data_IF_102319162103
#
_entry.id   IF_102319162103
#
_cell.length_a   1.000
_cell.length_b   1.000
_cell.length_c   1.000
_cell.angle_alpha   90.00
_cell.angle_beta   90.00
_cell.angle_gamma   90.00
#
_symmetry.space_group_name_H-M   'P 1'
#
loop_
_entity.id
_entity.type
_entity.pdbx_description
1 polymer ?
#
# COMPACT_ATOMS: atom_id res chain seq x y z
N UNK A 1 -0.43 -20.43 -33.00
CA UNK A 1 -1.62 -19.62 -32.17
C UNK A 1 -0.51 -18.07 -32.21
N UNK A 2 -1.17 -17.27 -32.13
CA UNK A 2 -0.26 -15.74 -32.71
C UNK A 2 0.15 -15.06 -31.15
N UNK A 3 1.56 -15.06 -31.44
CA UNK A 3 2.12 -14.30 -29.98
C UNK A 3 1.65 -12.74 -29.03
N UNK A 4 0.97 -12.47 -30.32
CA UNK A 4 -0.21 -11.55 -29.44
C UNK A 4 -1.43 -12.11 -28.57
N UNK A 5 -1.73 -13.42 -28.72
CA UNK A 5 -2.87 -14.37 -27.77
C UNK A 5 -2.23 -14.73 -26.77
N UNK A 6 -0.88 -14.73 -26.53
CA UNK A 6 0.17 -15.29 -25.40
C UNK A 6 0.33 -14.45 -24.36
N UNK A 7 0.77 -13.45 -24.84
CA UNK A 7 1.14 -11.62 -24.87
C UNK A 7 -0.24 -11.02 -23.89
N UNK A 8 -1.39 -11.31 -24.24
CA UNK A 8 -2.66 -10.79 -23.81
C UNK A 8 -2.59 -12.05 -22.93
N UNK A 9 -2.31 -13.06 -23.09
CA UNK A 9 -3.32 -14.23 -21.53
C UNK A 9 -1.91 -13.49 -20.37
N UNK A 10 -0.49 -13.56 -20.81
CA UNK A 10 0.38 -12.85 -20.03
C UNK A 10 -0.10 -11.85 -18.78
N UNK A 11 -0.58 -10.49 -19.89
CA UNK A 11 -0.92 -8.94 -19.27
C UNK A 11 -2.34 -9.48 -18.62
N UNK A 12 -3.06 -10.68 -19.05
CA UNK A 12 -4.72 -10.11 -17.80
C UNK A 12 -4.18 -11.37 -16.60
N UNK A 13 -2.98 -12.21 -16.50
CA UNK A 13 -3.12 -12.84 -15.50
C UNK A 13 -1.86 -11.59 -14.88
N UNK A 14 -1.18 -10.60 -15.16
CA UNK A 14 -0.43 -9.97 -14.56
C UNK A 14 -1.32 -9.08 -13.81
N UNK A 15 -2.47 -8.54 -14.99
CA UNK A 15 -3.47 -7.51 -14.30
C UNK A 15 -4.37 -7.97 -13.45
N UNK A 16 -4.37 -9.27 -12.99
CA UNK A 16 -5.44 -9.78 -12.27
C UNK A 16 -3.95 -10.13 -10.39
N UNK A 17 -3.61 -10.55 -10.82
CA UNK A 17 -2.64 -10.43 -9.56
C UNK A 17 -2.08 -9.35 -8.97
N UNK A 18 -2.21 -8.21 -9.98
CA UNK A 18 -2.04 -6.57 -9.87
C UNK A 18 -3.26 -6.00 -8.15
N UNK A 19 -4.56 -6.41 -8.84
CA UNK A 19 -5.82 -6.69 -8.41
C UNK A 19 -6.11 -7.25 -7.15
N UNK A 20 -5.65 -8.19 -6.99
CA UNK A 20 -5.58 -9.16 -6.07
C UNK A 20 -4.40 -8.73 -4.95
N UNK A 21 -3.24 -7.83 -5.75
CA UNK A 21 -2.78 -7.76 -4.18
C UNK A 21 -2.42 -5.97 -3.72
N UNK A 22 -3.28 -4.99 -4.80
CA UNK A 22 -3.92 -4.29 -4.22
C UNK A 22 -4.95 -3.97 -3.04
N UNK A 23 -5.80 -4.98 -3.45
CA UNK A 23 -7.29 -5.49 -2.72
C UNK A 23 -6.89 -6.07 -1.17
N UNK A 24 -5.63 -6.97 -0.89
CA UNK A 24 -4.89 -7.39 0.19
C UNK A 24 -4.18 -6.46 0.78
N UNK A 25 -3.87 -5.38 0.01
CA UNK A 25 -2.70 -4.10 0.96
C UNK A 25 -4.02 -3.27 1.49
N UNK A 26 -4.99 -3.17 0.86
CA UNK A 26 -6.42 -2.12 1.54
C UNK A 26 -6.50 -2.63 2.71
N UNK A 27 -6.78 -3.89 2.51
CA UNK A 27 -7.33 -4.73 3.98
C UNK A 27 -6.30 -5.09 4.56
N UNK A 28 -4.93 -4.65 4.62
CA UNK A 28 -4.06 -4.56 5.55
C UNK A 28 -4.01 -3.78 6.08
N UNK A 29 -4.11 -2.17 5.81
CA UNK A 29 -4.40 -0.80 5.65
C UNK A 29 -6.00 -0.53 7.03
N UNK A 30 -6.84 -1.21 6.62
CA UNK A 30 -8.25 -1.11 6.92
C UNK A 30 -7.86 -1.88 8.48
N UNK A 31 -7.40 -2.65 8.80
CA UNK A 31 -7.10 -3.68 10.04
C UNK A 31 -6.06 -3.27 10.81
N UNK A 32 -4.65 -2.92 10.47
CA UNK A 32 -3.77 -1.85 11.01
C UNK A 32 -2.95 -1.51 10.21
N UNK A 33 -2.69 0.13 10.64
CA UNK A 33 -1.50 0.97 9.54
C UNK A 33 -0.38 -0.03 9.87
N UNK A 34 0.39 -0.49 10.50
CA UNK A 34 1.65 -0.70 10.44
C UNK A 34 1.56 -2.08 9.81
N UNK A 35 0.43 -2.61 9.34
CA UNK A 35 0.59 -4.28 8.97
C UNK A 35 0.54 -3.75 7.30
N UNK A 36 0.05 -2.46 7.12
CA UNK A 36 0.21 -2.04 5.91
C UNK A 36 1.32 -1.31 5.21
N UNK A 37 1.71 -0.88 6.02
CA UNK A 37 3.09 -0.50 6.01
C UNK A 37 4.41 -1.68 5.78
N UNK A 38 4.26 -2.56 6.89
CA UNK A 38 5.00 -3.63 6.68
C UNK A 38 4.85 -4.38 5.10
N UNK A 39 3.34 -4.65 4.96
CA UNK A 39 3.04 -5.10 3.73
C UNK A 39 3.88 -4.29 2.69
N UNK A 40 4.01 -3.37 2.72
CA UNK A 40 4.89 -2.65 1.18
C UNK A 40 6.08 -2.29 0.89
N UNK A 41 7.12 -2.32 2.44
CA UNK A 41 8.47 -2.61 2.40
C UNK A 41 9.00 -3.98 2.14
N UNK A 42 8.15 -5.05 3.11
CA UNK A 42 8.78 -6.20 3.99
C UNK A 42 8.50 -7.06 2.69
N UNK A 43 9.24 -8.04 1.58
CA UNK A 43 8.33 -8.98 0.76
C UNK A 43 8.11 -10.28 1.50
N UNK A 44 8.09 -10.35 2.46
CA UNK A 44 7.69 -11.34 3.71
C UNK A 44 6.07 -11.11 4.81
N UNK A 45 6.03 -9.98 4.89
CA UNK A 45 5.11 -9.09 6.15
C UNK A 45 4.02 -10.07 5.57
N UNK A 46 3.56 -10.14 4.71
CA UNK A 46 2.27 -10.62 4.25
C UNK A 46 2.06 -11.82 4.68
N UNK A 47 3.06 -12.98 4.58
CA UNK A 47 2.82 -14.22 4.46
C UNK A 47 2.86 -14.13 6.62
N UNK A 48 3.16 -13.57 7.48
CA UNK A 48 3.42 -13.54 8.77
C UNK A 48 1.77 -12.92 8.83
N UNK A 49 1.38 -11.99 8.61
CA UNK A 49 -0.37 -11.17 8.25
C UNK A 49 -0.97 -12.43 8.35
N UNK A 50 -0.74 -13.21 7.12
CA UNK A 50 -2.10 -14.01 6.97
C UNK A 50 -1.56 -15.59 8.48
N UNK A 51 -0.44 -15.43 8.53
CA UNK A 51 -0.48 -16.69 10.00
C UNK A 51 -0.94 -15.64 10.96
N UNK A 52 -0.93 -14.72 11.49
CA UNK A 52 -1.35 -13.68 13.24
C UNK A 52 -2.54 -13.88 12.86
N UNK A 53 -3.02 -13.16 11.27
CA UNK A 53 -4.37 -13.28 11.25
C UNK A 53 -5.65 -14.35 10.91
N UNK A 54 -4.79 -15.67 10.71
CA UNK A 54 -5.73 -17.09 10.20
C UNK A 54 -6.92 -16.85 11.24
N UNK A 55 -6.90 -16.32 11.99
CA UNK A 55 -8.53 -17.01 12.74
C UNK A 55 -9.59 -15.97 12.04
N UNK A 56 -9.63 -14.78 11.46
CA UNK A 56 -10.75 -14.06 10.79
C UNK A 56 -11.13 -14.99 9.22
N UNK A 57 -12.05 -15.43 8.96
CA UNK A 57 -12.55 -15.99 8.18
C UNK A 57 -12.49 -15.06 6.80
N UNK A 58 -12.75 -13.66 6.75
CA UNK A 58 -12.37 -13.20 5.43
C UNK A 58 -11.10 -12.87 4.93
N UNK A 59 -9.69 -13.55 5.55
CA UNK A 59 -8.42 -13.51 5.62
C UNK A 59 -8.46 -14.92 4.79
N UNK A 60 -8.86 -15.73 5.83
CA UNK A 60 -8.46 -17.25 5.09
C UNK A 60 -8.77 -17.54 4.04
N UNK A 61 -10.12 -16.70 3.74
CA UNK A 61 -10.59 -17.06 2.06
C UNK A 61 -10.11 -16.34 0.97
N UNK A 62 -9.39 -15.35 1.47
CA UNK A 62 -8.95 -14.91 0.18
C UNK A 62 -7.14 -15.42 0.27
N UNK A 63 -7.01 -16.06 1.36
CA UNK A 63 -5.52 -16.36 0.78
C UNK A 63 -6.05 -17.74 0.23
N UNK A 64 -6.60 -19.18 0.58
CA UNK A 64 -6.96 -19.78 -0.48
C UNK A 64 -7.46 -19.41 -1.64
N UNK A 65 -8.21 -18.51 -2.21
CA UNK A 65 -8.25 -18.21 -3.47
C UNK A 65 -6.57 -17.78 -3.76
N UNK A 66 -5.79 -17.16 -3.30
CA UNK A 66 -4.00 -16.69 -3.69
C UNK A 66 -3.66 -17.83 -3.57
N UNK A 67 -3.85 -18.98 -2.81
CA UNK A 67 -3.15 -20.21 -2.54
C UNK A 67 -3.46 -21.16 -3.71
N UNK A 68 -4.23 -21.34 -4.21
CA UNK A 68 -5.03 -22.00 -5.27
C UNK A 68 -4.49 -20.93 -6.45
N UNK A 69 -4.45 -19.89 -7.12
CA UNK A 69 -3.98 -19.30 -8.54
C UNK A 69 -2.57 -19.56 -8.33
N UNK A 70 -1.68 -18.99 -7.42
CA UNK A 70 -0.22 -19.63 -7.30
C UNK A 70 0.02 -20.76 -8.34
N UNK A 71 -0.47 -22.17 -7.97
CA UNK A 71 -0.12 -23.15 -9.06
C UNK A 71 -0.71 -23.41 -10.23
N UNK A 72 -2.31 -22.67 -10.41
CA UNK A 72 -2.44 -22.45 -11.50
C UNK A 72 -1.70 -21.69 -12.86
N UNK A 73 -1.30 -20.47 -12.28
CA UNK A 73 -0.12 -19.38 -13.00
C UNK A 73 1.55 -20.41 -13.15
N UNK A 74 2.05 -21.10 -11.90
CA UNK A 74 3.05 -21.69 -12.50
C UNK A 74 2.98 -22.72 -13.03
N UNK A 75 1.53 -23.71 -13.36
CA UNK A 75 1.47 -24.12 -14.11
C UNK A 75 0.95 -24.45 -15.76
N UNK A 76 0.75 -23.01 -15.51
CA UNK A 76 0.71 -22.35 -17.13
C UNK A 76 2.25 -22.02 -17.86
N UNK A 77 2.41 -21.60 -16.89
CA UNK A 77 3.91 -21.05 -17.22
C UNK A 77 4.82 -22.23 -17.45
N UNK A 78 4.58 -23.63 -17.16
CA UNK A 78 5.59 -24.94 -16.85
C UNK A 78 5.20 -24.94 -18.45
N UNK A 79 3.84 -25.21 -18.65
CA UNK A 79 2.84 -25.57 -20.22
C UNK A 79 3.73 -24.53 -20.94
N UNK A 80 3.69 -23.45 -20.93
CA UNK A 80 4.33 -22.70 -21.72
C UNK A 80 5.57 -22.64 -22.04
N UNK A 81 6.79 -22.55 -21.02
CA UNK A 81 8.22 -22.84 -21.33
C UNK A 81 8.62 -24.54 -21.78
N UNK A 82 7.56 -25.60 -21.65
CA UNK A 82 7.69 -26.67 -22.29
C UNK A 82 7.39 -26.80 -24.04
N UNK A 83 6.65 -25.99 -24.23
CA UNK A 83 5.56 -25.91 -25.84
C UNK A 83 6.67 -24.77 -26.44
N UNK A 84 6.96 -23.57 -25.32
CA UNK A 84 7.63 -23.05 -26.62
C UNK A 84 9.22 -22.61 -26.28
N UNK A 85 9.40 -23.08 -25.48
CA UNK A 85 10.98 -23.26 -24.82
C UNK A 85 12.11 -24.36 -25.66
N UNK A 86 11.26 -25.36 -25.94
CA UNK A 86 11.50 -26.39 -27.11
C UNK A 86 12.07 -25.93 -28.56
N UNK A 87 11.86 -24.74 -28.56
CA UNK A 87 12.18 -23.85 -30.27
C UNK A 87 12.88 -22.65 -29.70
N UNK A 88 13.45 -22.45 -28.32
CA UNK A 88 14.42 -21.56 -28.38
C UNK A 88 15.75 -22.08 -27.58
N UNK A 89 15.99 -23.98 -27.67
CA UNK A 89 16.97 -24.51 -27.54
C UNK A 89 17.39 -25.08 -28.41
N UNK A 90 16.55 -24.68 -29.40
CA UNK A 90 17.20 -25.11 -31.06
C UNK A 90 17.74 -24.13 -31.43
N UNK A 91 17.26 -23.08 -31.18
CA UNK A 91 18.16 -21.67 -31.84
C UNK A 91 19.69 -21.78 -31.24
N UNK A 92 19.83 -22.00 -30.17
CA UNK A 92 21.21 -21.95 -29.18
C UNK A 92 21.98 -23.09 -29.39
N UNK A 93 21.27 -24.16 -29.92
CA UNK A 93 22.26 -25.18 -30.62
C UNK A 93 22.42 -24.93 -32.81
N UNK A 94 21.65 -24.03 -32.90
CA UNK A 94 22.33 -23.73 -34.55
C UNK A 94 23.35 -22.92 -34.37
N UNK A 95 23.82 -22.23 -33.81
CA UNK A 95 25.26 -21.30 -33.55
C UNK A 95 26.37 -21.96 -33.84
N UNK A 96 25.82 -22.76 -35.05
CA UNK A 96 27.68 -22.58 -35.54
C UNK A 96 28.01 -22.30 -36.44
N UNK A 97 28.96 -21.05 -35.65
CA UNK A 97 29.73 -19.93 -36.40
C UNK A 97 30.96 -20.73 -37.06
N UNK A 98 31.18 -20.97 -38.23
CA UNK A 98 32.21 -21.72 -39.22
C UNK A 98 33.03 -20.04 -39.64
N UNK A 99 34.47 -20.23 -38.70
CA UNK A 99 34.84 -19.24 -38.83
C UNK A 99 35.85 -20.23 -40.09
N UNK A 100 36.19 -19.39 -40.92
CA UNK A 100 36.74 -19.45 -41.92
C UNK A 100 37.99 -18.78 -42.47
N UNK A 101 39.43 -19.14 -41.94
CA UNK A 101 39.99 -18.00 -41.44
C UNK A 101 40.77 -18.64 -43.52
N UNK A 102 41.41 -17.12 -43.94
CA UNK A 102 41.43 -17.03 -45.21
C UNK A 102 42.01 -15.51 -45.17
N UNK A 103 43.15 -15.77 -45.88
CA UNK A 103 44.35 -14.26 -45.78
C UNK A 103 44.08 -13.48 -47.27
N UNK A 104 44.74 -12.12 -46.96
CA UNK A 104 44.93 -11.40 -47.69
C UNK A 104 45.68 -10.23 -46.62
N UNK A 105 46.62 -9.23 -47.69
CA UNK A 105 47.72 -8.56 -47.05
C UNK A 105 46.85 -6.98 -47.39
N UNK A 106 47.60 -6.11 -46.98
CA UNK A 106 48.39 -5.03 -47.13
C UNK A 106 48.01 -3.85 -45.49
N UNK A 107 49.41 -3.51 -45.51
CA UNK A 107 49.79 -2.21 -44.73
C UNK A 107 50.22 -1.51 -45.56
N UNK A 108 50.70 -0.11 -45.36
CA UNK A 108 50.39 1.09 -44.20
C UNK A 108 50.22 1.89 -44.23
N UNK A 109 50.46 2.84 -43.66
CA UNK A 109 50.42 4.58 -43.58
C UNK A 109 49.60 5.36 -43.01
N UNK A 110 49.19 6.58 -42.83
CA UNK A 110 49.89 7.48 -42.24
C UNK A 110 49.92 7.85 -40.28
N UNK A 111 50.89 8.27 -40.10
CA UNK A 111 50.73 9.27 -38.84
C UNK A 111 50.18 10.58 -38.59
N UNK A 112 50.69 11.28 -37.45
CA UNK A 112 50.41 10.94 -36.13
C UNK A 112 49.68 12.10 -35.41
N UNK A 113 49.90 11.66 -33.68
CA UNK A 113 49.87 12.58 -32.77
C UNK A 113 49.10 14.38 -32.74
N UNK A 114 48.35 14.50 -32.25
CA UNK A 114 47.90 15.59 -30.83
C UNK A 114 47.22 15.08 -29.83
N UNK A 115 47.10 15.88 -28.48
CA UNK A 115 47.58 16.60 -27.93
C UNK A 115 47.66 16.29 -26.16
N UNK A 116 47.96 16.69 -25.41
CA UNK A 116 48.64 16.43 -24.60
C UNK A 116 47.20 16.77 -23.31
N UNK A 117 47.73 16.35 -22.21
CA UNK A 117 47.67 16.99 -20.50
C UNK A 117 46.14 17.53 -20.15
N UNK A 118 45.98 16.95 -18.68
CA UNK A 118 46.30 17.81 -17.79
C UNK A 118 44.40 18.58 -17.28
N UNK A 119 43.58 18.42 -16.36
CA UNK A 119 43.34 19.28 -15.12
C UNK A 119 42.10 18.85 -14.23
N UNK A 120 42.37 17.63 -12.87
CA UNK A 120 41.02 18.05 -11.79
C UNK A 120 41.77 19.39 -11.50
N UNK A 121 40.21 20.25 -10.51
CA UNK A 121 40.43 19.83 -9.43
C UNK A 121 39.10 20.30 -8.62
N UNK A 122 38.46 20.34 -7.49
CA UNK A 122 37.65 20.09 -6.66
C UNK A 122 36.41 21.74 -6.71
N UNK A 123 35.60 22.02 -6.23
CA UNK A 123 34.94 22.98 -5.67
C UNK A 123 33.55 22.74 -5.29
N UNK A 124 33.12 22.18 -4.24
CA UNK A 124 32.56 22.82 -3.09
C UNK A 124 31.92 24.16 -2.58
N UNK A 125 30.58 24.25 -3.01
CA UNK A 125 29.77 25.30 -2.59
C UNK A 125 27.97 25.12 -2.30
N UNK A 126 27.77 24.95 -0.85
CA UNK A 126 26.30 25.48 -0.07
C UNK A 126 27.03 26.57 -0.15
N UNK A 127 25.69 27.94 -0.14
CA UNK A 127 25.22 27.62 0.68
C UNK A 127 23.64 28.02 0.83
N UNK A 128 23.22 28.62 2.06
CA UNK A 128 21.83 28.76 2.63
C UNK A 128 21.51 30.24 2.14
N UNK A 129 19.79 29.78 2.30
CA UNK A 129 19.30 31.08 2.72
C UNK A 129 18.38 31.71 1.92
N UNK A 130 17.13 31.40 2.03
CA UNK A 130 16.18 32.47 2.24
C UNK A 130 15.42 33.43 1.28
N UNK A 131 13.94 33.13 0.89
CA UNK A 131 12.85 33.79 0.71
C UNK A 131 11.50 33.07 1.28
N UNK A 132 10.75 33.49 2.30
CA UNK A 132 9.56 33.67 2.29
C UNK A 132 9.26 35.12 1.49
N UNK A 133 7.66 35.09 0.99
CA UNK A 133 6.80 35.56 1.75
C UNK A 133 5.48 34.82 1.53
N UNK A 134 5.12 34.93 3.47
CA UNK A 134 3.82 35.74 4.31
C UNK A 134 2.55 35.58 3.51
N UNK A 135 1.98 34.68 3.64
CA UNK A 135 0.77 35.02 4.64
C UNK A 135 -0.31 36.30 3.92
N UNK A 136 -1.68 35.01 3.95
CA UNK A 136 -3.64 35.13 3.72
C UNK A 136 -3.86 34.45 2.73
N UNK A 137 -5.18 33.50 3.57
CA UNK A 137 -6.51 34.22 4.27
C UNK A 137 -6.78 33.05 5.11
N UNK A 138 -6.82 33.56 6.82
CA UNK A 138 -8.27 32.77 6.78
C UNK A 138 -9.32 32.93 6.39
N UNK A 139 -10.82 32.33 6.64
CA UNK A 139 -11.89 33.20 6.84
C UNK A 139 -11.95 32.70 8.09
N UNK A 140 -12.00 33.74 9.49
CA UNK A 140 -12.82 33.35 10.71
C UNK A 140 -14.23 33.79 10.59
N UNK A 141 -15.16 33.54 9.96
CA UNK A 141 -16.97 34.08 9.89
C UNK A 141 -17.27 33.51 11.75
N UNK A 142 -18.03 34.61 12.11
CA UNK A 142 -18.30 35.13 13.90
C UNK A 142 -19.51 33.93 14.50
N UNK A 143 -20.11 33.68 15.31
CA UNK A 143 -20.99 32.73 15.91
C UNK A 143 -22.50 33.37 15.31
N UNK A 144 -23.04 32.53 14.19
CA UNK A 144 -24.46 32.69 13.07
C UNK A 144 -25.14 31.59 14.26
N UNK A 145 -26.79 31.86 14.47
CA UNK A 145 -27.26 31.39 15.71
C UNK A 145 -27.51 29.73 15.82
N UNK A 146 -27.45 29.27 16.41
CA UNK A 146 -28.02 28.05 16.44
C UNK A 146 -29.50 27.39 15.45
N UNK A 147 -28.42 26.59 14.39
CA UNK A 147 -29.78 25.83 13.46
C UNK A 147 -30.32 24.98 14.60
N UNK A 148 -31.32 25.08 14.42
CA UNK A 148 -32.40 23.87 14.98
C UNK A 148 -32.21 22.70 14.21
N UNK A 149 -32.82 21.37 15.05
CA UNK A 149 -32.06 20.05 14.81
C UNK A 149 -33.22 19.45 13.34
N UNK A 150 -32.44 19.89 12.15
CA UNK A 150 -33.39 19.44 11.35
C UNK A 150 -32.70 18.03 10.51
N UNK A 151 -33.47 17.19 10.66
CA UNK A 151 -33.27 15.70 10.06
C UNK A 151 -33.32 15.64 9.08
N UNK A 152 -31.95 15.12 8.27
CA UNK A 152 -31.63 15.12 7.07
C UNK A 152 -30.28 14.32 6.90
N UNK A 153 -30.57 13.13 6.13
CA UNK A 153 -29.72 11.84 5.91
C UNK A 153 -28.81 12.39 4.80
N UNK A 154 -27.31 13.54 4.93
CA UNK A 154 -26.42 13.84 4.69
C UNK A 154 -25.37 12.72 5.05
N UNK A 155 -25.36 11.73 3.61
CA UNK A 155 -24.07 11.21 3.85
C UNK A 155 -23.87 9.38 4.72
N UNK A 156 -25.12 8.73 5.31
CA UNK A 156 -25.58 7.99 5.69
C UNK A 156 -24.42 6.62 6.40
N UNK A 157 -23.60 7.18 7.52
CA UNK A 157 -23.53 6.33 8.52
C UNK A 157 -24.18 6.23 9.57
N UNK A 158 -25.30 5.54 9.36
CA UNK A 158 -26.21 5.09 10.81
C UNK A 158 -25.58 4.50 11.72
N UNK A 159 -24.92 4.99 12.94
CA UNK A 159 -24.22 4.36 13.52
C UNK A 159 -24.96 3.66 14.44
N UNK A 160 -25.23 2.31 15.16
CA UNK A 160 -26.06 2.29 15.95
C UNK A 160 -25.76 1.66 16.93
N UNK A 161 -26.82 2.02 18.24
CA UNK A 161 -26.18 2.48 19.67
C UNK A 161 -25.42 1.50 19.90
N UNK A 162 -25.94 -0.31 20.38
CA UNK A 162 -24.67 -1.27 20.43
C UNK A 162 -23.50 -1.47 19.57
N UNK A 163 -23.26 -1.03 18.09
CA UNK A 163 -21.97 -0.89 17.50
C UNK A 163 -20.89 0.37 18.48
N UNK A 164 -21.77 1.58 18.57
CA UNK A 164 -21.47 2.87 19.18
C UNK A 164 -20.64 3.03 20.45
N UNK A 165 -21.66 1.80 21.57
CA UNK A 165 -21.17 1.44 22.88
C UNK A 165 -19.77 0.24 22.67
N UNK A 166 -20.07 -0.67 21.57
CA UNK A 166 -19.25 -1.92 21.62
C UNK A 166 -17.51 -0.81 21.53
N UNK A 167 -17.71 -0.21 20.46
CA UNK A 167 -16.41 0.49 20.06
C UNK A 167 -15.74 1.67 21.28
N UNK A 168 -16.73 2.17 21.93
CA UNK A 168 -16.58 2.84 22.69
C UNK A 168 -15.89 2.04 24.21
N UNK A 169 -16.29 0.91 24.25
CA UNK A 169 -15.33 0.07 25.60
C UNK A 169 -14.30 -0.46 24.68
N UNK A 170 -14.28 -0.66 23.75
CA UNK A 170 -13.07 -1.37 22.89
C UNK A 170 -11.88 -0.17 22.97
N UNK A 171 -11.64 1.13 22.63
CA UNK A 171 -11.11 2.00 22.48
C UNK A 171 -10.96 2.45 24.19
N UNK A 172 -11.42 2.43 25.11
CA UNK A 172 -11.65 2.42 26.62
C UNK A 172 -10.63 1.39 26.65
N UNK A 173 -10.84 0.10 26.61
CA UNK A 173 -9.81 -0.92 26.85
C UNK A 173 -8.40 -0.87 26.87
N UNK A 174 -8.45 -0.15 25.62
CA UNK A 174 -6.79 0.28 25.03
C UNK A 174 -5.95 1.72 25.76
N UNK A 175 -6.89 2.59 26.42
CA UNK A 175 -6.62 3.39 27.11
C UNK A 175 -6.64 4.60 26.39
N UNK A 176 -7.60 4.80 24.59
CA UNK A 176 -7.37 5.81 23.53
C UNK A 176 -8.83 6.07 23.97
N UNK A 177 -9.00 7.06 25.70
CA UNK A 177 -10.14 7.65 25.92
C UNK A 177 -10.72 9.27 24.99
N UNK A 178 -9.97 9.01 24.00
CA UNK A 178 -10.66 10.53 23.20
C UNK A 178 -11.40 9.72 22.48
N UNK A 179 -11.16 8.94 21.42
CA UNK A 179 -11.57 8.04 20.78
C UNK A 179 -12.51 7.19 21.29
N UNK A 180 -12.48 6.62 22.89
CA UNK A 180 -14.13 6.00 23.36
C UNK A 180 -14.87 7.24 23.37
N UNK A 181 -14.81 8.15 23.77
CA UNK A 181 -15.50 9.78 24.48
C UNK A 181 -16.45 9.78 23.69
N UNK A 182 -15.29 9.72 21.76
CA UNK A 182 -16.70 10.01 20.41
C UNK A 182 -17.53 9.27 20.30
N UNK A 183 -16.79 7.90 20.69
CA UNK A 183 -17.96 6.79 20.72
C UNK A 183 -19.29 6.53 21.34
N UNK A 184 -18.66 6.88 22.39
CA UNK A 184 -20.10 7.03 23.53
C UNK A 184 -20.89 8.16 23.11
N UNK A 185 -20.54 9.23 22.52
CA UNK A 185 -20.94 10.06 22.70
C UNK A 185 -22.37 9.89 20.95
N UNK A 186 -21.48 9.27 19.92
CA UNK A 186 -22.42 9.00 19.15
C UNK A 186 -23.62 7.62 19.51
N UNK A 187 -23.49 6.98 20.71
CA UNK A 187 -24.58 6.22 21.45
C UNK A 187 -25.40 6.94 22.30
N UNK A 188 -25.23 8.37 22.46
CA UNK A 188 -26.27 9.49 23.26
C UNK A 188 -26.79 10.10 22.28
N UNK A 189 -26.15 10.39 21.11
CA UNK A 189 -27.07 10.60 19.86
C UNK A 189 -28.13 9.86 18.92
N UNK A 190 -28.05 8.51 19.02
CA UNK A 190 -29.03 7.26 18.77
C UNK A 190 -29.89 7.06 19.63
N UNK A 191 -29.53 7.18 21.37
CA UNK A 191 -30.52 7.04 22.59
C UNK A 191 -30.53 7.71 23.70
N UNK A 192 -30.99 9.21 23.59
CA UNK A 192 -30.39 10.39 24.57
C UNK A 192 -31.08 9.99 25.84
N UNK A 193 -29.92 10.14 26.64
CA UNK A 193 -30.82 9.73 28.06
C UNK A 193 -30.66 8.53 28.39
N UNK A 194 -30.11 7.31 28.00
CA UNK A 194 -29.16 5.85 27.69
C UNK A 194 -28.27 6.17 29.18
N UNK A 195 -28.77 5.61 30.15
CA UNK A 195 -27.88 5.63 31.66
C UNK A 195 -26.63 4.71 31.27
N UNK A 196 -26.66 3.98 30.42
CA UNK A 196 -25.00 2.83 30.16
C UNK A 196 -24.06 3.79 29.32
N UNK A 197 -25.07 4.82 27.98
CA UNK A 197 -24.17 5.87 27.18
C UNK A 197 -23.64 6.89 28.36
N UNK A 198 -24.51 7.30 29.07
CA UNK A 198 -24.09 8.38 30.21
C UNK A 198 -23.12 8.10 31.31
N UNK A 199 -22.87 6.99 31.45
CA UNK A 199 -21.68 6.69 32.71
C UNK A 199 -20.74 6.34 31.75
N UNK A 200 -20.59 5.61 30.86
CA UNK A 200 -19.36 5.38 30.19
C UNK A 200 -19.16 6.82 29.67
N UNK A 201 -19.37 8.00 29.25
CA UNK A 201 -19.11 9.34 29.04
C UNK A 201 -18.57 10.00 30.27
N UNK A 202 -18.97 9.54 31.15
CA UNK A 202 -18.58 10.15 32.39
C UNK A 202 -16.89 9.42 33.18
N UNK A 203 -17.34 8.16 32.75
CA UNK A 203 -16.02 7.33 33.26
C UNK A 203 -15.19 7.89 32.80
N UNK A 204 -15.56 8.03 31.22
CA UNK A 204 -14.49 8.40 30.31
C UNK A 204 -13.52 9.55 30.27
N UNK A 205 -14.60 10.86 30.89
CA UNK A 205 -13.92 11.87 30.88
C UNK A 205 -13.02 12.35 32.68
N UNK A 206 -13.32 11.84 33.52
CA UNK A 206 -12.58 10.71 34.46
C UNK A 206 -11.05 10.17 33.85
N UNK A 207 -11.20 9.88 33.20
CA UNK A 207 -10.01 8.93 32.95
C UNK A 207 -9.33 9.58 32.13
N UNK A 208 -9.52 10.85 31.40
CA UNK A 208 -9.19 11.94 30.67
C UNK A 208 -8.11 12.61 31.55
N UNK A 209 -8.88 13.03 32.44
CA UNK A 209 -8.47 14.14 33.76
C UNK A 209 -7.90 13.48 34.47
N UNK A 210 -7.32 12.12 34.81
CA UNK A 210 -6.41 11.19 35.28
C UNK A 210 -4.96 11.16 34.54
N UNK A 211 -5.43 10.94 33.08
CA UNK A 211 -4.24 11.14 32.48
C UNK A 211 -3.33 11.89 31.69
N UNK A 212 -4.10 13.02 32.25
CA UNK A 212 -3.54 14.43 31.90
C UNK A 212 -3.00 15.26 33.09
N UNK A 213 -3.03 14.27 34.67
CA UNK A 213 -2.65 14.03 35.46
C UNK A 213 -1.00 13.89 36.36
N UNK A 214 -0.54 12.66 35.15
CA UNK A 214 0.45 12.10 35.35
C UNK A 214 1.55 12.78 34.39
#
# INVERSE_FOLDING_TARGET
>A
MSEIAIALFFSLGFILATVGYIWGLVQAFQEEVVWGLLYWFIPFASLIFYIKKWSNKKIRKTLLIQLAAWPMFLLGGIITVVSYGAEFTKLAQSGTITVNQGSSEQSPSSFPSDFSTSSSPSQEQSPASEKSPSSESSPQLSPAPIPEPSFGTVGGQQYDFKQSMKLGYAYYGQGDYQTALINFNRALQVRPGNTYAVNAVDNTKNAIAQSNSK
#
